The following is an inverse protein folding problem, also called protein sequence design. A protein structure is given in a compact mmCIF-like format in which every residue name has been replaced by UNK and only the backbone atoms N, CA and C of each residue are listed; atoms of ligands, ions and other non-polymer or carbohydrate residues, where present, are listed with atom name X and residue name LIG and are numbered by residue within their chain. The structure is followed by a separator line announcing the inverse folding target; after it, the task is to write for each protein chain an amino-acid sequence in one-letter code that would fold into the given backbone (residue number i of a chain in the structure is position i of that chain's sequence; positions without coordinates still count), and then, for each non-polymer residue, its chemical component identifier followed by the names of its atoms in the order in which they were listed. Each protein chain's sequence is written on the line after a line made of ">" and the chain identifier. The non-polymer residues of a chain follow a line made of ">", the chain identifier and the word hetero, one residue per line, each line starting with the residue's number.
data_IF_709645598292
#
_entry.id   IF_709645598292
#
_cell.length_a   1.000
_cell.length_b   1.000
_cell.length_c   1.000
_cell.angle_alpha   90.00
_cell.angle_beta   90.00
_cell.angle_gamma   90.00
#
_symmetry.space_group_name_H-M   'P 1'
#
loop_
_entity.id
_entity.type
_entity.pdbx_description
1 polymer ?
#
# COMPACT_ATOMS: atom_id res chain seq x y z
N UNK A 1 -14.31 -24.72 10.48
CA UNK A 1 -13.37 -24.48 9.50
C UNK A 1 -13.60 -26.31 9.90
N UNK A 2 -12.89 -26.84 8.91
CA UNK A 2 -12.58 -28.39 8.84
C UNK A 2 -11.40 -28.83 8.51
N UNK A 3 -10.11 -29.78 8.88
CA UNK A 3 -9.38 -30.30 8.11
C UNK A 3 -9.85 -30.83 6.88
N UNK A 4 -9.28 -30.78 5.55
CA UNK A 4 -9.39 -31.96 4.57
C UNK A 4 -7.81 -32.36 4.11
N UNK A 5 -7.87 -33.62 3.63
CA UNK A 5 -6.63 -34.17 2.98
C UNK A 5 -6.91 -34.43 1.74
N UNK A 6 -5.73 -34.32 1.15
CA UNK A 6 -5.71 -34.52 -0.19
C UNK A 6 -5.06 -35.64 -0.34
N UNK A 7 -4.87 -36.77 -1.00
CA UNK A 7 -4.29 -37.55 -1.43
C UNK A 7 -3.06 -37.46 -3.02
N UNK A 8 -1.95 -38.02 -3.23
CA UNK A 8 -1.54 -37.98 -4.53
C UNK A 8 -2.39 -38.24 -5.35
N UNK A 9 -1.90 -37.23 -6.71
CA UNK A 9 -2.91 -37.07 -7.75
C UNK A 9 -4.32 -36.71 -7.66
N UNK A 10 -5.51 -36.95 -6.30
CA UNK A 10 -6.69 -36.68 -6.15
C UNK A 10 -6.90 -35.50 -6.70
N UNK A 11 -8.00 -35.19 -6.97
CA UNK A 11 -8.29 -33.44 -8.01
C UNK A 11 -9.38 -32.95 -6.32
N UNK A 12 -8.72 -32.42 -5.79
CA UNK A 12 -9.53 -31.41 -5.08
C UNK A 12 -10.54 -30.36 -5.21
N UNK A 13 -10.02 -30.29 -6.26
CA UNK A 13 -11.60 -28.97 -7.13
C UNK A 13 -11.65 -29.04 -8.30
N UNK A 14 -13.01 -29.71 -9.19
CA UNK A 14 -13.13 -29.19 -10.37
C UNK A 14 -14.48 -28.23 -10.70
N UNK A 15 -13.37 -27.86 -12.21
CA UNK A 15 -13.96 -26.60 -12.62
C UNK A 15 -15.74 -26.73 -12.63
N UNK A 16 -16.44 -25.74 -11.81
CA UNK A 16 -18.49 -25.94 -12.05
C UNK A 16 -18.33 -26.38 -10.54
N UNK A 17 -17.60 -26.53 -9.60
CA UNK A 17 -18.04 -27.19 -8.41
C UNK A 17 -18.51 -25.99 -7.14
N UNK A 18 -19.45 -26.55 -6.93
CA UNK A 18 -20.36 -24.91 -5.58
C UNK A 18 -19.57 -25.03 -4.41
N UNK A 19 -18.66 -25.54 -3.82
CA UNK A 19 -18.67 -25.53 -2.35
C UNK A 19 -18.55 -23.72 -1.49
N UNK A 20 -18.73 -23.33 -1.22
CA UNK A 20 -19.20 -21.81 -0.50
C UNK A 20 -18.18 -21.65 0.44
N UNK A 21 -16.69 -22.02 -0.03
CA UNK A 21 -15.50 -21.70 0.81
C UNK A 21 -14.07 -21.73 0.15
N UNK A 22 -13.08 -21.70 0.66
CA UNK A 22 -11.89 -21.62 0.05
C UNK A 22 -10.83 -22.88 0.90
N UNK A 23 -9.65 -23.09 0.72
CA UNK A 23 -8.24 -23.96 1.29
C UNK A 23 -7.79 -23.77 1.36
N UNK A 24 -6.79 -23.18 2.28
CA UNK A 24 -5.71 -23.26 3.36
C UNK A 24 -4.02 -24.57 3.30
N UNK A 25 -3.66 -24.14 2.16
CA UNK A 25 -2.82 -25.32 2.56
C UNK A 25 -1.67 -25.41 3.57
N UNK A 26 -1.98 -26.17 4.62
CA UNK A 26 -1.09 -26.59 5.60
C UNK A 26 0.41 -27.14 5.56
N UNK A 27 0.00 -27.89 4.51
CA UNK A 27 1.16 -29.01 4.07
C UNK A 27 0.97 -29.60 3.28
N UNK A 28 1.67 -29.81 2.25
CA UNK A 28 1.86 -30.30 1.05
C UNK A 28 1.76 -29.73 -0.67
N UNK A 29 1.85 -29.72 -1.86
CA UNK A 29 1.74 -29.54 -2.52
C UNK A 29 0.62 -29.52 -3.98
N UNK A 30 0.11 -28.68 -4.00
CA UNK A 30 -0.98 -28.64 -5.36
C UNK A 30 -1.09 -28.45 -6.59
N UNK A 31 -1.21 -28.62 -7.90
CA UNK A 31 -1.11 -28.10 -9.13
C UNK A 31 -2.68 -27.43 -9.52
N UNK A 32 -2.39 -25.96 -9.81
CA UNK A 32 -3.54 -25.53 -10.28
C UNK A 32 -3.49 -25.93 -12.04
N UNK A 33 -4.94 -26.18 -12.89
CA UNK A 33 -5.06 -26.43 -14.09
C UNK A 33 -5.75 -25.90 -14.86
N UNK A 34 -6.19 -25.73 -15.92
CA UNK A 34 -7.02 -24.98 -16.66
C UNK A 34 -7.41 -25.75 -17.87
N UNK A 35 -8.68 -25.59 -17.88
CA UNK A 35 -9.18 -26.66 -19.29
C UNK A 35 -9.18 -25.57 -20.39
N UNK A 36 -8.43 -24.04 -20.19
CA UNK A 36 -8.40 -23.35 -21.34
C UNK A 36 -6.74 -23.27 -21.85
N UNK A 37 -6.70 -24.30 -23.38
CA UNK A 37 -5.52 -24.21 -24.21
C UNK A 37 -4.45 -23.45 -24.15
N UNK A 38 -4.30 -22.76 -23.36
CA UNK A 38 -2.90 -21.61 -23.49
C UNK A 38 -2.57 -21.11 -22.03
N UNK A 39 -3.05 -21.67 -20.85
CA UNK A 39 -2.37 -21.32 -19.60
C UNK A 39 -1.75 -22.52 -18.75
N UNK A 40 0.03 -22.02 -18.21
CA UNK A 40 0.71 -22.64 -17.68
C UNK A 40 0.10 -23.06 -16.31
N UNK A 41 0.06 -24.58 -16.26
CA UNK A 41 -0.20 -24.77 -14.66
C UNK A 41 0.45 -23.82 -13.53
N UNK A 42 -0.59 -23.73 -12.32
CA UNK A 42 0.42 -23.42 -11.41
C UNK A 42 0.83 -23.95 -10.44
N UNK A 43 1.76 -24.29 -9.63
CA UNK A 43 2.27 -25.04 -8.27
C UNK A 43 1.89 -23.90 -7.23
N UNK A 44 1.00 -24.51 -6.44
CA UNK A 44 0.79 -24.16 -4.75
C UNK A 44 1.27 -24.93 -3.74
N UNK A 45 2.28 -24.18 -2.84
CA UNK A 45 2.79 -24.72 -1.84
C UNK A 45 2.01 -24.13 -0.03
N UNK A 46 2.91 -25.06 0.28
CA UNK A 46 2.12 -24.95 2.15
C UNK A 46 2.29 -23.29 2.32
N UNK A 47 0.97 -22.89 2.90
CA UNK A 47 0.55 -20.99 3.11
C UNK A 47 -0.26 -20.57 1.83
N UNK A 48 -0.05 -21.33 0.61
CA UNK A 48 -1.03 -20.67 -0.13
C UNK A 48 -2.48 -20.59 0.14
N UNK A 49 -3.04 -20.79 -1.06
CA UNK A 49 -4.69 -20.90 -0.47
C UNK A 49 -5.26 -21.25 -2.02
N UNK A 50 -6.72 -21.48 -2.26
CA UNK A 50 -7.14 -21.99 -3.93
C UNK A 50 -8.93 -21.76 -3.16
N UNK A 51 -9.88 -21.64 -4.29
CA UNK A 51 -10.79 -21.71 -3.95
C UNK A 51 -11.84 -19.89 -3.73
N UNK A 52 -10.87 -19.06 -3.66
CA UNK A 52 -11.49 -17.99 -3.27
C UNK A 52 -12.20 -17.17 -3.82
N UNK A 53 -12.32 -17.80 -5.24
CA UNK A 53 -13.66 -17.37 -6.20
C UNK A 53 -15.08 -17.54 -5.73
N UNK A 54 -14.86 -18.63 -4.90
CA UNK A 54 -16.60 -19.26 -4.11
C UNK A 54 -16.24 -17.71 -3.13
N UNK A 55 -15.64 -17.11 -2.43
CA UNK A 55 -15.98 -16.16 -1.51
C UNK A 55 -16.80 -14.99 -2.45
N UNK A 56 -16.11 -15.13 -3.58
CA UNK A 56 -16.43 -13.34 -4.72
C UNK A 56 -18.08 -13.72 -4.79
N UNK A 57 -17.98 -15.22 -5.86
CA UNK A 57 -18.93 -15.36 -6.73
C UNK A 57 -19.77 -16.16 -6.20
N UNK A 58 -21.01 -15.60 -6.60
CA UNK A 58 -22.35 -17.02 -6.25
C UNK A 58 -22.02 -18.68 -7.22
N UNK A 59 -21.62 -18.19 -8.36
CA UNK A 59 -21.33 -19.10 -9.06
C UNK A 59 -19.85 -19.44 -9.65
N UNK A 60 -19.44 -20.25 -9.71
CA UNK A 60 -17.64 -20.19 -10.15
C UNK A 60 -17.87 -21.19 -11.61
N UNK A 61 -17.84 -20.83 -13.02
CA UNK A 61 -17.80 -21.10 -13.93
C UNK A 61 -16.74 -20.85 -14.54
N UNK A 62 -15.48 -20.64 -13.79
CA UNK A 62 -13.88 -20.41 -14.36
C UNK A 62 -12.90 -20.77 -13.49
N UNK A 63 -13.24 -21.31 -12.40
CA UNK A 63 -12.69 -22.21 -11.15
C UNK A 63 -11.44 -23.18 -11.91
N UNK A 64 -10.26 -22.74 -11.75
CA UNK A 64 -9.28 -23.45 -12.04
C UNK A 64 -8.94 -24.87 -11.34
N UNK A 65 -9.09 -26.39 -11.93
CA UNK A 65 -8.77 -27.68 -11.81
C UNK A 65 -7.97 -27.76 -10.21
N UNK A 66 -8.20 -28.72 -9.45
CA UNK A 66 -6.74 -28.29 -8.76
C UNK A 66 -6.63 -30.14 -8.19
N UNK A 67 -5.15 -30.29 -8.52
CA UNK A 67 -4.87 -31.62 -8.36
C UNK A 67 -4.08 -31.33 -7.04
N UNK A 68 -4.06 -32.55 -6.16
CA UNK A 68 -2.62 -32.83 -5.32
C UNK A 68 -1.73 -33.38 -5.96
N UNK A 69 -0.56 -32.84 -6.20
CA UNK A 69 0.96 -33.41 -6.57
C UNK A 69 1.32 -34.56 -5.56
N UNK A 70 1.61 -34.27 -4.25
CA UNK A 70 1.77 -35.23 -3.21
C UNK A 70 0.52 -35.08 -1.77
N UNK A 71 0.71 -35.89 -1.37
CA UNK A 71 -0.22 -35.41 0.43
C UNK A 71 -0.34 -34.58 0.83
N UNK A 72 -1.43 -33.95 0.54
CA UNK A 72 -1.97 -32.66 1.11
C UNK A 72 -2.78 -31.68 2.33
N UNK A 73 -2.73 -31.26 3.32
CA UNK A 73 -3.16 -31.37 4.00
C UNK A 73 -3.80 -29.71 3.54
N UNK A 74 -5.36 -29.76 3.92
CA UNK A 74 -6.06 -27.95 3.75
C UNK A 74 -6.89 -27.88 4.66
N UNK A 75 -7.01 -27.20 4.67
CA UNK A 75 -8.06 -26.04 6.15
C UNK A 75 -8.92 -25.36 5.37
N UNK A 76 -10.18 -26.24 5.22
CA UNK A 76 -11.32 -25.44 4.50
C UNK A 76 -11.93 -24.91 5.42
N UNK A 77 -12.19 -22.95 4.69
CA UNK A 77 -12.64 -22.61 5.15
C UNK A 77 -14.24 -21.98 4.83
N UNK A 78 -15.13 -21.92 5.31
CA UNK A 78 -16.81 -21.18 5.18
C UNK A 78 -16.79 -20.43 5.09
N UNK A 79 -17.47 -19.68 4.18
CA UNK A 79 -17.54 -18.33 3.35
C UNK A 79 -18.41 -17.55 4.71
N UNK A 80 -19.43 -18.19 5.16
CA UNK A 80 -20.08 -17.85 6.25
C UNK A 80 -19.26 -17.36 8.03
N UNK A 81 -18.42 -18.35 8.27
CA UNK A 81 -17.85 -18.62 9.22
C UNK A 81 -16.62 -17.37 8.86
N UNK A 82 -15.81 -17.03 8.30
CA UNK A 82 -15.09 -16.22 7.53
C UNK A 82 -15.82 -14.78 7.45
N UNK A 83 -16.85 -14.79 6.88
CA UNK A 83 -17.79 -13.27 7.00
C UNK A 83 -18.38 -13.11 8.45
N UNK A 84 -18.38 -13.85 9.38
CA UNK A 84 -18.21 -13.85 10.81
C UNK A 84 -17.24 -13.44 11.51
N UNK A 85 -16.16 -13.72 11.01
CA UNK A 85 -14.62 -13.47 11.72
C UNK A 85 -14.53 -12.27 11.38
N UNK A 86 -14.27 -12.07 9.97
CA UNK A 86 -13.56 -10.63 9.39
C UNK A 86 -14.96 -9.84 8.80
N UNK A 87 -16.36 -9.83 9.27
CA UNK A 87 -17.31 -8.79 8.57
C UNK A 87 -17.32 -8.37 7.39
N UNK A 88 -17.54 -7.37 6.98
CA UNK A 88 -18.03 -7.11 5.45
C UNK A 88 -16.88 -8.15 4.18
N UNK A 89 -16.77 -8.89 4.40
CA UNK A 89 -15.71 -9.65 3.29
C UNK A 89 -15.71 -9.51 1.83
N UNK A 90 -17.00 -8.65 1.40
CA UNK A 90 -17.18 -8.05 0.21
C UNK A 90 -16.58 -7.04 -0.51
N UNK A 91 -16.28 -6.03 0.71
CA UNK A 91 -15.67 -4.63 0.96
C UNK A 91 -14.15 -4.94 1.07
N UNK A 92 -13.22 -5.69 1.24
CA UNK A 92 -12.55 -6.34 1.92
C UNK A 92 -11.62 -7.25 0.80
N UNK A 93 -12.84 -8.21 0.01
CA UNK A 93 -12.38 -8.58 -1.34
C UNK A 93 -12.00 -7.52 -2.41
N UNK A 94 -13.22 -6.87 -2.96
CA UNK A 94 -13.00 -5.35 -3.39
C UNK A 94 -11.47 -4.60 -3.51
N UNK A 95 -11.21 -4.18 -2.52
CA UNK A 95 -10.03 -3.24 -1.88
C UNK A 95 -9.02 -4.35 -2.46
N UNK A 96 -8.62 -5.77 -1.96
CA UNK A 96 -7.53 -6.23 -2.33
C UNK A 96 -7.64 -6.73 -3.81
N UNK A 97 -8.61 -6.72 -4.75
CA UNK A 97 -8.39 -7.27 -5.96
C UNK A 97 -8.29 -6.06 -6.80
N UNK A 98 -8.53 -4.31 -6.04
CA UNK A 98 -7.73 -3.28 -6.34
C UNK A 98 -6.01 -3.27 -6.07
N UNK A 99 -6.14 -3.51 -4.95
CA UNK A 99 -4.46 -3.44 -4.63
C UNK A 99 -3.51 -4.60 -5.35
N UNK A 100 -4.55 -5.84 -5.68
CA UNK A 100 -3.34 -6.80 -7.04
C UNK A 100 -3.14 -6.09 -8.36
N UNK A 101 -4.60 -5.56 -8.81
CA UNK A 101 -4.45 -5.11 -10.16
C UNK A 101 -3.75 -3.23 -9.64
N UNK A 102 -3.79 -2.89 -8.71
CA UNK A 102 -2.52 -1.73 -8.81
C UNK A 102 -0.99 -2.41 -8.87
N UNK A 103 -0.93 -3.15 -7.96
CA UNK A 103 0.71 -3.80 -7.80
C UNK A 103 1.24 -4.54 -9.14
N UNK A 104 0.26 -5.49 -9.75
CA UNK A 104 0.73 -5.30 -11.19
C UNK A 104 0.95 -4.89 -11.97
N UNK A 105 -0.22 -3.53 -12.06
CA UNK A 105 -0.10 -2.46 -13.59
C UNK A 105 1.30 -1.70 -12.62
N UNK A 106 1.55 -1.44 -11.58
CA UNK A 106 2.93 -0.88 -11.53
C UNK A 106 4.46 -1.53 -11.58
N UNK A 107 4.45 -3.12 -11.54
CA UNK A 107 5.30 -3.57 -11.98
C UNK A 107 5.44 -3.75 -13.46
N UNK A 108 4.32 -3.48 -14.23
CA UNK A 108 3.88 -3.71 -15.76
C UNK A 108 4.85 -1.89 -16.62
N UNK A 109 4.36 -1.29 -15.83
CA UNK A 109 4.53 0.18 -15.71
C UNK A 109 6.73 0.54 -15.62
N UNK A 110 6.53 -0.47 -14.48
CA UNK A 110 8.29 -0.29 -14.03
C UNK A 110 8.99 -1.19 -14.92
N UNK A 111 8.69 -2.19 -15.76
CA UNK A 111 9.27 -3.28 -16.77
C UNK A 111 9.61 -1.88 -18.13
N UNK A 112 8.60 -1.44 -18.33
CA UNK A 112 8.89 -0.38 -19.66
C UNK A 112 9.47 0.97 -19.28
N UNK A 113 9.47 1.23 -17.92
CA UNK A 113 10.00 3.01 -17.60
C UNK A 113 11.39 2.77 -17.94
N UNK A 114 11.66 4.04 -18.59
CA UNK A 114 13.20 4.32 -18.79
C UNK A 114 13.82 5.06 -17.68
N UNK A 115 14.82 5.42 -17.36
CA UNK A 115 15.44 6.43 -16.50
C UNK A 115 14.85 7.73 -16.70
N UNK A 116 14.71 7.78 -15.68
CA UNK A 116 13.59 9.71 -15.49
C UNK A 116 12.45 9.99 -15.67
N UNK A 117 11.75 9.08 -15.73
CA UNK A 117 10.61 8.78 -16.08
C UNK A 117 9.38 8.38 -15.45
N UNK A 118 8.56 9.04 -15.44
CA UNK A 118 7.59 8.95 -13.91
C UNK A 118 6.25 7.56 -14.38
N UNK A 119 6.10 7.09 -13.24
CA UNK A 119 5.41 5.59 -13.00
C UNK A 119 4.28 6.13 -12.48
N UNK A 120 3.10 6.11 -13.01
CA UNK A 120 1.78 6.77 -12.18
C UNK A 120 1.06 5.65 -11.49
N UNK A 121 0.78 6.47 -10.12
CA UNK A 121 0.10 5.61 -9.04
C UNK A 121 -1.17 5.31 -9.42
N UNK A 122 -2.01 5.73 -9.88
CA UNK A 122 -3.57 6.22 -9.89
C UNK A 122 -4.15 5.49 -11.30
N UNK A 123 -5.47 5.21 -11.56
CA UNK A 123 -5.46 4.11 -12.52
C UNK A 123 -5.62 5.14 -13.80
N UNK A 124 -5.47 6.44 -14.01
CA UNK A 124 -6.03 7.13 -14.50
C UNK A 124 -5.17 8.16 -14.67
N UNK A 125 -4.06 8.17 -15.78
CA UNK A 125 -3.33 9.33 -16.19
C UNK A 125 -3.64 10.44 -16.48
N UNK A 126 -4.01 11.30 -15.41
CA UNK A 126 -4.39 12.88 -16.24
C UNK A 126 -3.52 13.35 -17.23
N UNK A 127 -4.04 14.40 -18.33
CA UNK A 127 -3.21 15.12 -19.50
C UNK A 127 -2.36 15.92 -19.50
N UNK A 128 -2.51 16.44 -18.13
CA UNK A 128 -1.70 17.45 -17.85
C UNK A 128 -0.33 16.95 -16.78
N UNK A 129 -0.28 15.81 -16.80
CA UNK A 129 0.65 15.06 -16.26
C UNK A 129 2.09 14.87 -17.04
N UNK A 130 3.25 15.47 -16.85
CA UNK A 130 4.00 15.08 -17.83
C UNK A 130 5.03 13.56 -17.59
N UNK A 131 5.21 13.26 -18.81
CA UNK A 131 6.18 11.77 -18.47
C UNK A 131 7.32 11.71 -18.40
N UNK A 132 7.90 12.77 -17.76
CA UNK A 132 9.61 12.64 -17.40
C UNK A 132 9.67 13.86 -16.44
N UNK A 133 10.79 13.94 -15.66
CA UNK A 133 11.02 14.95 -14.83
C UNK A 133 11.81 15.96 -16.06
N UNK A 134 12.02 15.83 -17.08
CA UNK A 134 12.80 16.55 -17.87
C UNK A 134 11.83 17.19 -18.21
N UNK A 135 10.14 17.26 -18.52
CA UNK A 135 9.35 17.78 -18.84
C UNK A 135 8.59 18.84 -17.77
N UNK A 136 9.56 19.27 -16.53
CA UNK A 136 9.26 20.05 -15.42
C UNK A 136 10.62 21.23 -15.12
N UNK A 137 9.99 22.77 -14.87
CA UNK A 137 10.72 23.52 -14.72
C UNK A 137 10.67 24.18 -13.16
N UNK A 138 11.99 24.06 -12.94
CA UNK A 138 11.63 24.22 -11.11
C UNK A 138 11.31 25.92 -10.91
N UNK A 139 10.20 25.93 -9.92
CA UNK A 139 9.47 27.54 -9.72
C UNK A 139 10.08 28.06 -8.54
N UNK A 140 10.17 26.78 -7.74
CA UNK A 140 10.60 27.53 -6.01
C UNK A 140 10.66 26.56 -5.08
N UNK A 141 11.68 26.68 -4.30
CA UNK A 141 11.82 25.74 -3.36
C UNK A 141 11.01 26.00 -1.94
N UNK A 142 10.28 24.35 -0.98
CA UNK A 142 9.21 24.40 -0.23
C UNK A 142 10.50 24.19 1.05
N UNK A 143 11.02 22.63 0.79
CA UNK A 143 12.08 22.23 1.98
C UNK A 143 13.30 21.90 1.19
N UNK A 144 14.54 21.92 1.83
CA UNK A 144 15.87 21.60 0.92
C UNK A 144 16.76 20.99 2.38
N UNK A 145 16.56 19.69 2.65
CA UNK A 145 17.72 19.22 3.51
C UNK A 145 18.37 17.88 3.07
N UNK A 146 19.66 17.86 4.14
CA UNK A 146 20.49 16.72 3.10
C UNK A 146 20.18 15.41 2.38
N UNK A 147 18.86 15.11 2.48
CA UNK A 147 18.29 13.97 1.92
C UNK A 147 17.22 14.23 1.21
N UNK A 148 16.21 15.47 1.28
CA UNK A 148 15.12 15.39 0.81
C UNK A 148 14.59 17.02 0.78
N UNK A 149 14.37 17.06 -0.55
CA UNK A 149 13.74 18.66 -1.20
C UNK A 149 12.29 18.12 -2.06
N UNK A 150 12.10 19.22 -1.64
CA UNK A 150 10.18 19.33 -1.71
C UNK A 150 10.76 21.40 -2.50
N UNK A 151 10.30 20.95 -3.95
CA UNK A 151 10.20 21.85 -4.99
C UNK A 151 8.51 21.72 -5.69
N UNK A 152 8.52 23.41 -5.60
CA UNK A 152 7.21 23.83 -6.38
C UNK A 152 7.87 23.91 -7.96
N UNK A 153 7.06 22.92 -8.95
CA UNK A 153 7.64 22.65 -10.12
C UNK A 153 5.49 23.08 -11.46
N UNK A 154 6.67 23.96 -12.42
CA UNK A 154 5.92 23.77 -13.37
C UNK A 154 5.86 22.75 -14.60
N UNK A 155 5.12 22.42 -15.30
CA UNK A 155 4.52 21.54 -16.53
C UNK A 155 4.68 22.16 -17.78
N UNK A 156 5.94 22.36 -18.30
CA UNK A 156 6.92 22.49 -19.63
C UNK A 156 5.24 22.46 -20.53
N UNK A 157 5.33 23.95 -21.34
CA UNK A 157 4.42 24.02 -22.26
C UNK A 157 2.69 23.52 -21.74
N UNK A 158 2.48 24.08 -20.50
CA UNK A 158 1.34 23.54 -20.00
C UNK A 158 0.47 25.31 -20.50
N UNK A 159 -0.64 25.01 -20.92
CA UNK A 159 -1.59 26.30 -20.84
C UNK A 159 -3.21 26.18 -20.73
N UNK A 160 -4.12 26.75 -19.52
CA UNK A 160 -3.05 26.98 -18.61
C UNK A 160 -2.18 26.58 -17.75
N UNK A 161 -1.08 27.39 -17.00
CA UNK A 161 0.25 26.91 -16.11
C UNK A 161 -0.13 25.93 -15.08
N UNK A 162 0.12 25.14 -15.24
CA UNK A 162 -0.08 23.52 -14.07
C UNK A 162 1.12 23.60 -13.09
N UNK A 163 0.52 23.96 -12.17
CA UNK A 163 1.86 23.87 -10.92
C UNK A 163 1.64 22.41 -10.27
N UNK A 164 2.65 21.51 -9.74
CA UNK A 164 2.65 20.62 -9.17
C UNK A 164 3.79 20.68 -7.91
N UNK A 165 3.86 19.82 -7.42
CA UNK A 165 5.10 19.66 -6.25
C UNK A 165 5.82 18.16 -6.40
N UNK A 166 7.13 18.50 -6.47
CA UNK A 166 7.94 17.74 -6.67
C UNK A 166 9.16 16.89 -5.15
N UNK A 167 9.03 16.31 -5.06
CA UNK A 167 9.75 15.69 -4.11
C UNK A 167 11.06 14.88 -4.62
N UNK A 168 12.44 14.78 -4.40
CA UNK A 168 13.23 14.04 -4.78
C UNK A 168 13.65 14.29 -2.97
N UNK A 169 14.21 12.47 -3.15
CA UNK A 169 15.46 11.80 -1.73
C UNK A 169 16.46 11.52 -2.54
N UNK A 170 17.46 11.19 -2.10
CA UNK A 170 18.59 11.66 -2.20
C UNK A 170 19.22 10.18 -1.14
N UNK A 171 19.39 9.29 -2.18
CA UNK A 171 19.92 8.14 -1.51
C UNK A 171 21.38 8.27 -1.93
N UNK A 172 22.21 8.88 -1.90
CA UNK A 172 23.65 9.07 -2.54
C UNK A 172 24.68 8.16 -1.37
N UNK A 173 24.20 8.13 -0.21
CA UNK A 173 24.99 7.34 0.95
C UNK A 173 24.38 6.05 0.90
N UNK A 174 23.77 5.57 -0.31
CA UNK A 174 23.64 4.15 -0.53
C UNK A 174 23.67 3.56 -2.15
N UNK A 175 22.88 4.72 -2.63
CA UNK A 175 23.28 4.43 -4.50
C UNK A 175 23.22 5.51 -4.99
N UNK A 176 24.40 5.47 -6.36
CA UNK A 176 24.02 6.94 -7.14
C UNK A 176 23.03 7.35 -7.95
N UNK A 177 21.82 7.08 -7.40
CA UNK A 177 20.11 8.07 -8.14
C UNK A 177 19.72 8.61 -6.64
N UNK A 178 18.97 9.33 -7.15
CA UNK A 178 17.71 10.16 -6.82
C UNK A 178 16.31 9.04 -6.84
N UNK A 179 15.56 9.19 -5.81
CA UNK A 179 13.69 8.95 -6.05
C UNK A 179 13.43 10.75 -6.31
N UNK A 180 12.30 10.58 -7.37
CA UNK A 180 11.57 11.83 -7.48
C UNK A 180 10.37 11.20 -7.50
N UNK A 181 9.47 11.78 -6.28
CA UNK A 181 8.12 11.59 -6.53
C UNK A 181 6.99 13.34 -7.03
N UNK A 182 5.94 13.03 -7.20
CA UNK A 182 5.36 14.17 -8.40
C UNK A 182 3.74 14.23 -7.96
N UNK A 183 3.23 15.37 -6.83
CA UNK A 183 2.34 14.89 -6.54
C UNK A 183 1.38 16.35 -7.04
N UNK A 184 0.37 15.87 -7.38
CA UNK A 184 -0.92 16.98 -7.94
C UNK A 184 -1.41 17.72 -6.66
N UNK A 185 -0.59 18.13 -6.07
CA UNK A 185 -0.33 19.41 -4.83
C UNK A 185 -0.12 19.81 -4.68
N UNK A 186 -0.34 21.67 -4.74
CA UNK A 186 0.47 22.46 -4.46
C UNK A 186 1.38 22.47 -2.74
N UNK A 187 2.37 22.32 -2.76
CA UNK A 187 2.51 22.66 -1.16
C UNK A 187 3.01 24.19 -1.21
N UNK A 188 2.98 24.91 0.26
CA UNK A 188 3.47 26.05 0.09
C UNK A 188 4.02 26.01 1.33
N UNK A 189 4.20 25.71 2.15
CA UNK A 189 5.17 25.29 3.19
C UNK A 189 4.99 24.42 4.06
N UNK A 190 6.08 24.63 5.49
CA UNK A 190 5.36 23.63 6.60
C UNK A 190 5.32 23.73 7.49
N UNK A 191 3.93 23.27 8.51
CA UNK A 191 3.21 23.77 9.21
C UNK A 191 4.70 24.86 10.41
N UNK A 192 5.45 24.59 10.96
CA UNK A 192 6.52 25.29 11.26
C UNK A 192 6.86 26.49 11.03
N UNK A 193 7.11 26.86 9.58
CA UNK A 193 7.30 28.20 9.07
C UNK A 193 5.81 28.81 8.59
N UNK A 194 4.71 28.37 9.41
CA UNK A 194 3.93 29.45 9.66
C UNK A 194 3.88 29.88 10.83
N UNK A 195 4.18 29.42 11.50
CA UNK A 195 5.20 30.49 12.98
C UNK A 195 5.98 31.25 13.01
N UNK A 196 6.04 32.30 13.24
CA UNK A 196 6.56 33.60 13.37
C UNK A 196 7.13 33.85 14.84
N UNK A 197 7.27 32.64 15.01
CA UNK A 197 7.60 32.15 16.93
C UNK A 197 6.44 32.22 17.83
N UNK A 198 5.66 32.97 17.39
CA UNK A 198 4.21 32.79 18.17
C UNK A 198 3.47 31.64 18.58
N UNK A 199 3.05 31.61 19.69
CA UNK A 199 1.89 30.34 20.37
C UNK A 199 0.78 30.67 19.73
N UNK A 200 0.33 29.26 18.88
CA UNK A 200 -0.60 29.29 17.79
C UNK A 200 -2.01 29.07 19.06
N UNK A 201 -3.19 30.06 18.87
CA UNK A 201 -4.19 29.79 19.37
C UNK A 201 -4.95 28.25 19.37
N UNK A 202 -5.89 27.86 20.34
CA UNK A 202 -6.46 26.81 20.68
C UNK A 202 -7.17 26.05 19.39
N UNK A 203 -7.96 27.39 18.60
CA UNK A 203 -8.48 26.84 17.39
C UNK A 203 -7.57 26.37 16.19
N UNK A 204 -6.45 27.27 16.24
CA UNK A 204 -5.18 26.82 15.08
C UNK A 204 -4.86 25.22 15.54
N UNK A 205 -4.83 24.77 16.68
CA UNK A 205 -4.06 23.72 16.95
C UNK A 205 -5.19 22.40 16.94
N UNK A 206 -6.55 22.63 17.47
CA UNK A 206 -7.85 22.05 17.50
C UNK A 206 -7.48 21.94 15.25
N UNK A 207 -8.04 22.65 14.80
CA UNK A 207 -8.08 22.45 13.59
C UNK A 207 -6.74 21.16 12.74
N UNK A 208 -5.40 21.55 13.09
CA UNK A 208 -4.53 20.90 12.12
C UNK A 208 -4.20 19.67 12.74
N UNK A 209 -4.66 19.20 14.20
CA UNK A 209 -4.85 17.73 15.09
C UNK A 209 -5.96 17.06 14.86
N UNK A 210 -7.12 17.82 13.94
CA UNK A 210 -8.08 17.06 14.07
C UNK A 210 -7.67 16.57 12.36
N UNK A 211 -7.22 17.46 11.73
CA UNK A 211 -6.70 16.54 10.18
C UNK A 211 -5.15 15.80 10.32
N UNK A 212 -4.77 15.73 11.24
CA UNK A 212 -3.24 14.62 11.48
C UNK A 212 -4.51 13.38 11.92
N UNK A 213 -5.26 13.47 12.85
CA UNK A 213 -6.76 12.42 13.52
C UNK A 213 -7.06 11.83 12.27
N UNK A 214 -7.35 12.32 11.63
CA UNK A 214 -7.94 11.52 10.26
C UNK A 214 -7.61 10.92 9.18
N UNK A 215 -6.38 11.31 9.27
CA UNK A 215 -5.11 11.17 8.04
C UNK A 215 -4.15 9.98 8.89
N UNK A 216 -4.06 9.76 10.30
CA UNK A 216 -3.50 8.81 10.82
C UNK A 216 -5.15 7.04 10.89
N UNK A 217 -6.12 7.82 10.83
CA UNK A 217 -7.16 7.02 10.90
C UNK A 217 -7.76 6.25 9.60
N UNK A 218 -7.36 6.71 8.27
CA UNK A 218 -6.75 6.98 6.81
C UNK A 218 -5.95 5.64 6.72
N UNK A 219 -4.97 5.94 7.35
CA UNK A 219 -3.57 4.81 7.66
C UNK A 219 -4.11 3.56 7.66
N UNK A 220 -4.19 3.59 9.44
CA UNK A 220 -4.53 2.68 10.12
C UNK A 220 -5.50 1.94 9.52
N UNK A 221 -6.84 2.30 9.00
CA UNK A 221 -7.93 1.39 8.23
C UNK A 221 -7.54 1.21 6.76
N UNK A 222 -6.23 1.48 6.11
CA UNK A 222 -5.74 1.23 4.86
C UNK A 222 -4.31 -0.15 5.59
N UNK A 223 -3.95 -0.52 6.92
CA UNK A 223 -3.08 -1.02 7.45
C UNK A 223 -1.92 -0.63 7.65
N UNK A 224 -1.55 0.62 7.54
CA UNK A 224 -0.42 1.09 7.80
C UNK A 224 0.00 2.13 8.77
N UNK A 225 1.06 1.87 9.25
CA UNK A 225 1.60 2.55 10.44
C UNK A 225 2.51 3.87 10.35
N UNK A 226 2.30 5.29 10.73
CA UNK A 226 2.85 5.70 10.19
C UNK A 226 4.18 6.07 11.22
N UNK A 227 4.19 5.38 12.40
CA UNK A 227 5.11 5.70 13.20
C UNK A 227 6.05 6.67 13.60
N UNK A 228 5.21 7.98 12.79
CA UNK A 228 6.37 9.07 12.91
C UNK A 228 5.50 9.94 13.06
N UNK A 229 4.54 11.04 13.85
CA UNK A 229 3.88 11.92 13.45
C UNK A 229 4.55 13.40 13.72
N UNK A 230 6.08 13.26 13.16
CA UNK A 230 7.27 14.07 13.44
C UNK A 230 6.68 15.63 13.08
N UNK A 231 6.64 16.79 13.69
CA UNK A 231 6.00 17.89 13.38
C UNK A 231 6.41 18.79 12.08
N UNK A 232 8.18 18.33 11.25
CA UNK A 232 8.93 18.58 10.50
C UNK A 232 8.10 17.70 9.13
N UNK A 233 7.60 16.69 9.13
CA UNK A 233 6.87 15.92 8.30
C UNK A 233 5.35 16.43 7.94
N UNK A 234 4.84 17.63 8.47
CA UNK A 234 3.69 18.38 8.35
C UNK A 234 3.55 19.49 7.37
N UNK A 235 3.12 19.06 5.86
CA UNK A 235 3.30 20.28 5.16
C UNK A 235 1.68 20.81 4.82
N UNK A 236 1.97 22.23 4.68
CA UNK A 236 0.41 23.01 4.11
C UNK A 236 0.25 23.21 2.82
N UNK A 237 -0.53 22.82 2.52
CA UNK A 237 -1.74 22.97 0.86
C UNK A 237 -2.12 24.76 0.45
N UNK A 238 -2.14 25.39 -0.44
CA UNK A 238 -2.81 26.27 -0.95
C UNK A 238 -3.93 26.56 -0.22
N UNK A 239 -4.24 25.68 -0.25
CA UNK A 239 -5.95 25.86 0.49
C UNK A 239 -6.18 25.83 1.96
N UNK A 240 -4.92 25.76 2.97
CA UNK A 240 -4.56 26.07 4.55
C UNK A 240 -4.53 24.52 4.90
N UNK A 241 -4.49 22.82 3.91
CA UNK A 241 -5.08 22.22 4.39
C UNK A 241 -3.64 21.11 4.69
N UNK A 242 -3.62 20.19 6.21
CA UNK A 242 -2.45 19.27 6.08
C UNK A 242 -2.40 18.70 5.09
N UNK A 243 -1.12 18.18 5.09
CA UNK A 243 -0.31 17.32 3.80
C UNK A 243 0.47 16.30 4.59
N UNK A 244 0.52 15.04 4.90
CA UNK A 244 1.47 14.33 5.26
C UNK A 244 2.58 14.05 4.21
N UNK A 245 3.71 14.22 4.30
CA UNK A 245 4.51 13.78 3.69
C UNK A 245 5.83 12.81 4.39
N UNK A 246 6.69 12.45 3.97
CA UNK A 246 7.87 11.90 4.60
C UNK A 246 7.47 10.55 5.62
N UNK A 247 6.60 10.09 5.06
CA UNK A 247 5.80 8.90 5.90
C UNK A 247 6.93 7.78 6.07
N UNK A 248 6.95 7.41 6.94
CA UNK A 248 8.32 6.18 7.32
C UNK A 248 7.21 5.07 7.55
N UNK A 249 6.35 4.29 6.62
CA UNK A 249 5.60 3.41 6.60
C UNK A 249 6.02 1.93 6.89
N UNK A 250 5.54 1.05 8.11
CA UNK A 250 5.80 0.10 8.38
C UNK A 250 4.37 -1.15 7.89
N UNK A 251 4.08 -1.80 7.27
CA UNK A 251 2.81 -2.68 7.10
C UNK A 251 2.55 -3.18 8.35
N UNK A 252 1.26 -3.36 8.23
CA UNK A 252 0.69 -3.76 10.08
C UNK A 252 0.98 -5.04 10.14
N UNK A 253 1.39 -5.66 8.95
CA UNK A 253 1.67 -7.39 8.93
C UNK A 253 2.86 -7.39 9.50
N UNK A 254 3.70 -6.38 9.27
CA UNK A 254 5.28 -6.67 10.05
C UNK A 254 4.94 -6.54 11.78
N UNK A 255 3.97 -5.47 12.36
CA UNK A 255 3.86 -5.16 13.35
C UNK A 255 3.14 -6.61 14.64
N UNK A 256 2.58 -7.61 13.73
CA UNK A 256 2.17 -9.12 14.64
C UNK A 256 3.49 -9.91 14.73
N UNK A 257 4.52 -9.98 14.09
CA UNK A 257 6.02 -10.54 14.20
C UNK A 257 6.85 -10.02 15.19
N UNK A 258 6.78 -10.08 16.07
CA UNK A 258 8.15 -10.47 17.55
C UNK A 258 9.27 -10.16 17.08
N UNK A 259 9.42 -9.56 15.49
CA UNK A 259 10.36 -10.03 14.95
C UNK A 259 11.12 -8.68 13.91
N UNK A 260 10.17 -7.79 14.10
CA UNK A 260 10.71 -6.39 13.05
C UNK A 260 10.86 -5.31 14.22
N UNK A 261 11.35 -5.24 14.92
CA UNK A 261 12.29 -3.62 15.91
C UNK A 261 13.16 -3.19 14.51
N UNK A 262 12.56 -3.02 13.79
CA UNK A 262 13.58 -1.66 12.97
C UNK A 262 13.47 -0.16 13.77
N UNK A 263 14.67 0.20 14.80
CA UNK A 263 14.47 1.28 15.15
C UNK A 263 15.00 2.71 14.03
N UNK A 264 13.66 3.19 13.81
CA UNK A 264 13.56 4.10 12.72
C UNK A 264 13.22 5.68 13.18
N UNK A 265 13.86 5.98 14.05
CA UNK A 265 14.50 7.53 14.90
C UNK A 265 13.28 8.12 14.68
N UNK A 266 12.86 8.43 15.84
CA UNK A 266 12.26 9.48 16.56
C UNK A 266 12.50 9.57 17.96
N UNK A 267 13.66 9.44 18.95
CA UNK A 267 13.40 9.41 20.65
C UNK A 267 12.49 10.06 21.41
N UNK A 268 11.28 10.47 21.43
CA UNK A 268 10.50 11.14 21.69
C UNK A 268 9.56 10.20 22.12
N UNK A 269 8.52 9.43 22.03
CA UNK A 269 8.08 8.30 22.06
C UNK A 269 8.25 7.15 22.85
N UNK A 270 7.93 7.42 24.63
CA UNK A 270 7.93 6.91 25.25
C UNK A 270 7.96 4.95 25.46
N UNK A 271 6.90 4.59 24.31
CA UNK A 271 6.18 3.21 23.94
C UNK A 271 7.46 2.83 23.08
N UNK A 272 8.12 3.46 22.18
CA UNK A 272 9.32 3.13 21.48
C UNK A 272 10.59 2.29 22.21
N UNK A 273 10.75 2.87 23.36
CA UNK A 273 11.71 1.95 24.06
C UNK A 273 12.15 0.47 24.51
N UNK A 274 10.85 0.23 24.90
CA UNK A 274 10.62 -1.35 25.63
C UNK A 274 10.73 -2.72 24.79
N UNK A 275 10.79 -2.64 23.66
CA UNK A 275 11.23 -3.56 22.35
C UNK A 275 10.25 -4.70 22.38
N UNK A 276 8.74 -4.03 22.96
CA UNK A 276 7.51 -4.87 23.28
C UNK A 276 6.60 -4.10 21.53
N UNK A 277 6.75 -4.63 20.76
CA UNK A 277 6.62 -4.64 19.57
C UNK A 277 5.01 -3.77 19.36
N UNK A 278 5.29 -2.59 18.65
CA UNK A 278 4.39 -1.33 18.55
C UNK A 278 2.97 -1.31 17.55
N UNK A 279 2.18 -1.21 18.27
CA UNK A 279 0.48 -1.52 17.40
C UNK A 279 -0.08 0.21 17.01
N UNK A 280 -1.13 0.31 16.36
CA UNK A 280 -1.65 1.26 16.14
C UNK A 280 -1.25 2.88 17.40
N UNK A 281 -1.55 2.08 17.92
CA UNK A 281 -1.48 3.16 19.56
C UNK A 281 -0.15 3.88 19.78
N UNK A 282 1.19 3.87 18.90
CA UNK A 282 1.78 4.32 19.25
C UNK A 282 1.77 5.73 17.79
N UNK A 283 1.06 5.92 17.20
CA UNK A 283 0.62 7.19 16.19
C UNK A 283 -0.07 7.69 17.09
N UNK A 284 -1.32 7.85 17.89
CA UNK A 284 -1.51 8.45 19.16
C UNK A 284 -1.18 9.20 20.18
#
# INVERSE_FOLDING_TARGET
>A
MRTVVFEPNQVGLHEGMTEPGFFLIISGRIESTSKMDNVVSLELKTLDYFGEIALVRRRSIRQRSIRAIESTECLFIRKDALELAVGNLPSILEKNKLRRARKTRILEAQKEAKPNTFVPFDNERKPEMPHSINGLDVVGSVMSDLINTVRLVEVKGSSPSVYLTLRSVSKQAIMDADIHMLYNTQIDGTLESSSDGEPHGESFVRYYAAQVVMALEFMHLEGVVSRTVDPTNRMVDRSGNLRMINLRYVPLSCVSARSSIEFAGCFVYAFQITGEGHNIAADY
#
